data_IF_743775816091
#
_entry.id   IF_743775816091
#
_cell.length_a   1.000
_cell.length_b   1.000
_cell.length_c   1.000
_cell.angle_alpha   90.00
_cell.angle_beta   90.00
_cell.angle_gamma   90.00
#
_symmetry.space_group_name_H-M   'P 1'
#
loop_
_entity.id
_entity.type
_entity.pdbx_description
1 polymer ?
#
# COMPACT_ATOMS: atom_id res chain seq x y z
N UNK A 1 16.76 -27.59 3.89
CA UNK A 1 15.89 -28.19 3.05
C UNK A 1 16.48 -29.56 2.33
N UNK A 2 15.36 -30.17 2.04
CA UNK A 2 15.42 -31.41 0.96
C UNK A 2 15.50 -31.33 -0.48
N UNK A 3 16.31 -31.96 -0.92
CA UNK A 3 16.44 -31.25 -2.51
C UNK A 3 15.23 -30.66 -3.32
N UNK A 4 14.13 -31.81 -2.51
CA UNK A 4 12.45 -31.81 -2.96
C UNK A 4 12.08 -30.34 -2.92
N UNK A 5 12.25 -30.25 -1.35
CA UNK A 5 11.61 -28.70 -0.87
C UNK A 5 12.50 -27.28 -1.92
N UNK A 6 13.76 -27.54 -1.94
CA UNK A 6 14.26 -26.75 -2.77
C UNK A 6 13.58 -26.78 -4.45
N UNK A 7 13.30 -27.70 -4.49
CA UNK A 7 13.24 -27.42 -5.91
C UNK A 7 11.73 -26.72 -6.16
N UNK A 8 10.86 -27.01 -5.20
CA UNK A 8 9.40 -26.77 -4.93
C UNK A 8 9.51 -25.17 -5.08
N UNK A 9 10.02 -24.84 -4.02
CA UNK A 9 10.55 -23.65 -3.77
C UNK A 9 10.77 -22.94 -5.26
N UNK A 10 12.05 -22.92 -6.17
CA UNK A 10 12.26 -22.29 -7.39
C UNK A 10 11.14 -22.61 -7.95
N UNK A 11 10.15 -23.46 -8.55
CA UNK A 11 9.31 -23.68 -9.08
C UNK A 11 8.22 -22.62 -9.27
N UNK A 12 7.85 -22.34 -7.66
CA UNK A 12 6.72 -21.54 -6.86
C UNK A 12 7.64 -19.70 -7.15
N UNK A 13 8.70 -19.44 -7.34
CA UNK A 13 9.31 -18.64 -7.37
C UNK A 13 8.89 -17.95 -8.89
N UNK A 14 9.90 -18.98 -9.81
CA UNK A 14 9.84 -18.65 -11.22
C UNK A 14 8.44 -18.22 -11.87
N UNK A 15 7.35 -19.28 -11.00
CA UNK A 15 5.57 -19.45 -11.55
C UNK A 15 5.23 -18.09 -10.96
N UNK A 16 5.44 -17.40 -9.60
CA UNK A 16 4.88 -16.32 -9.26
C UNK A 16 5.69 -15.05 -9.88
N UNK A 17 6.85 -15.32 -10.68
CA UNK A 17 7.53 -14.25 -11.03
C UNK A 17 7.03 -13.80 -13.08
N UNK A 18 6.91 -15.00 -13.49
CA UNK A 18 6.37 -15.08 -14.36
C UNK A 18 4.67 -14.40 -14.18
N UNK A 19 3.80 -14.84 -13.51
CA UNK A 19 2.59 -14.19 -13.25
C UNK A 19 2.88 -12.63 -13.25
N UNK A 20 3.42 -12.37 -12.21
CA UNK A 20 3.94 -10.77 -12.15
C UNK A 20 4.06 -9.95 -13.14
N UNK A 21 5.06 -10.58 -14.22
CA UNK A 21 5.20 -9.91 -15.49
C UNK A 21 4.09 -9.85 -16.31
N UNK A 22 3.50 -10.76 -16.30
CA UNK A 22 2.27 -10.80 -17.05
C UNK A 22 1.51 -9.74 -16.58
N UNK A 23 1.18 -9.88 -15.34
CA UNK A 23 0.15 -8.76 -14.80
C UNK A 23 0.49 -7.25 -14.89
N UNK A 24 1.65 -7.01 -15.06
CA UNK A 24 2.00 -5.99 -15.69
C UNK A 24 2.34 -5.46 -16.62
N UNK A 25 2.77 -6.40 -17.56
CA UNK A 25 1.81 -6.49 -19.35
C UNK A 25 0.36 -6.26 -19.85
N UNK A 26 -0.19 -6.92 -18.92
CA UNK A 26 -1.50 -6.85 -18.92
C UNK A 26 -1.71 -5.09 -18.40
N UNK A 27 -1.50 -4.63 -17.25
CA UNK A 27 -2.10 -3.58 -16.99
C UNK A 27 -1.41 -2.41 -17.91
N UNK A 28 -0.38 -2.85 -18.66
CA UNK A 28 -0.09 -2.31 -19.63
C UNK A 28 -1.02 -1.34 -21.22
N UNK A 29 -1.04 -2.95 -20.89
CA UNK A 29 -2.41 -3.28 -22.76
C UNK A 29 -4.03 -2.75 -21.65
N UNK A 30 -4.30 -3.17 -21.19
CA UNK A 30 -5.58 -2.75 -20.83
C UNK A 30 -5.78 -1.25 -20.38
N UNK A 31 -6.64 -0.53 -20.69
CA UNK A 31 -7.16 0.57 -19.79
C UNK A 31 -8.44 1.36 -20.50
N UNK A 32 -8.92 2.71 -20.43
CA UNK A 32 -9.84 3.54 -20.62
C UNK A 32 -9.75 3.69 -22.49
N UNK A 33 -8.08 3.88 -22.96
CA UNK A 33 -8.43 3.97 -24.36
C UNK A 33 -7.82 2.35 -24.82
N UNK A 34 -8.63 2.34 -26.14
CA UNK A 34 -7.57 0.78 -26.66
C UNK A 34 -6.65 1.02 -27.42
N UNK A 35 -5.64 0.08 -26.86
CA UNK A 35 -4.54 0.44 -27.47
C UNK A 35 -4.53 -1.19 -27.72
N UNK A 36 -4.48 -1.62 -29.03
CA UNK A 36 -3.83 -2.85 -29.33
C UNK A 36 -2.77 -3.34 -28.97
N UNK A 37 -2.37 -4.48 -28.69
CA UNK A 37 -1.12 -5.25 -28.31
C UNK A 37 -0.01 -5.17 -29.05
N UNK A 38 -0.22 -5.43 -30.49
CA UNK A 38 0.81 -4.64 -31.80
C UNK A 38 0.97 -3.26 -31.49
N UNK A 39 0.55 -2.37 -31.30
CA UNK A 39 0.78 -0.97 -30.91
C UNK A 39 1.27 -0.69 -29.81
N UNK A 40 0.76 -1.12 -28.76
CA UNK A 40 1.47 -1.37 -27.28
C UNK A 40 3.09 -1.91 -27.43
N UNK A 41 3.53 -2.87 -28.60
CA UNK A 41 4.90 -3.43 -28.38
C UNK A 41 5.54 -2.13 -29.43
N UNK A 42 5.31 -1.40 -30.61
CA UNK A 42 6.07 -0.27 -30.92
C UNK A 42 6.27 0.28 -30.06
N UNK A 43 5.07 0.56 -28.87
CA UNK A 43 5.20 2.17 -27.88
C UNK A 43 6.84 1.65 -27.58
N UNK A 44 6.58 0.50 -26.92
CA UNK A 44 7.75 -0.18 -25.40
C UNK A 44 9.07 -0.17 -26.66
N UNK A 45 9.23 -0.56 -27.75
CA UNK A 45 10.54 -0.48 -28.94
C UNK A 45 10.48 1.14 -29.11
N UNK A 46 10.13 2.09 -28.70
CA UNK A 46 10.68 3.05 -28.62
C UNK A 46 9.75 3.91 -30.06
N UNK A 47 8.92 3.05 -30.67
CA UNK A 47 7.80 3.77 -31.85
C UNK A 47 6.90 4.16 -31.64
N UNK A 48 5.72 3.97 -32.06
CA UNK A 48 4.00 4.38 -31.95
C UNK A 48 3.59 5.80 -31.92
N UNK A 49 2.31 6.00 -31.81
CA UNK A 49 1.74 7.55 -31.90
C UNK A 49 2.80 8.04 -30.84
N UNK A 50 2.43 9.64 -30.50
CA UNK A 50 2.77 10.65 -29.55
C UNK A 50 1.89 10.03 -28.00
N UNK A 51 0.50 10.26 -28.93
CA UNK A 51 -0.70 10.04 -28.03
C UNK A 51 -0.53 8.61 -27.24
N UNK A 52 -0.50 7.47 -27.71
CA UNK A 52 -0.16 6.69 -27.48
C UNK A 52 1.29 5.90 -26.19
N UNK A 53 2.39 6.58 -27.29
CA UNK A 53 3.21 7.00 -26.03
C UNK A 53 2.56 7.41 -24.77
N UNK A 54 2.45 8.80 -24.85
CA UNK A 54 1.93 9.11 -23.54
C UNK A 54 1.36 8.87 -22.41
N UNK A 55 0.17 8.26 -23.26
CA UNK A 55 -0.42 6.99 -22.02
C UNK A 55 0.21 5.78 -21.76
N UNK A 56 0.62 5.45 -22.12
CA UNK A 56 1.22 4.14 -21.70
C UNK A 56 2.57 4.07 -21.04
N UNK A 57 3.25 5.37 -21.45
CA UNK A 57 4.71 5.67 -20.53
C UNK A 57 4.39 6.64 -19.67
N UNK A 58 3.75 7.46 -19.21
CA UNK A 58 3.74 8.44 -18.62
C UNK A 58 2.45 8.67 -17.93
N UNK A 59 1.27 7.17 -18.09
CA UNK A 59 -0.03 7.32 -17.10
C UNK A 59 0.03 5.82 -16.36
N UNK A 60 0.44 4.56 -17.72
CA UNK A 60 0.15 3.53 -17.56
C UNK A 60 0.99 2.85 -16.57
N UNK A 61 2.21 3.04 -17.12
CA UNK A 61 3.18 2.37 -16.53
C UNK A 61 4.08 3.12 -15.02
N UNK A 62 3.45 4.03 -14.82
CA UNK A 62 4.12 5.04 -13.11
C UNK A 62 2.75 4.21 -12.22
N UNK A 63 1.64 3.95 -13.05
CA UNK A 63 0.52 3.46 -12.19
C UNK A 63 0.83 2.12 -11.98
N UNK A 64 1.36 1.05 -12.70
CA UNK A 64 1.51 -0.19 -13.19
C UNK A 64 2.85 -0.61 -11.71
N UNK A 65 3.85 0.08 -12.02
CA UNK A 65 5.00 0.08 -11.50
C UNK A 65 4.47 0.77 -9.79
N UNK A 66 3.71 1.41 -9.60
CA UNK A 66 3.31 1.76 -8.32
C UNK A 66 2.15 1.14 -7.37
N UNK A 67 1.02 0.27 -8.22
CA UNK A 67 0.61 -0.50 -7.87
C UNK A 67 1.63 -1.95 -7.35
N UNK A 68 2.22 -2.71 -8.12
CA UNK A 68 3.22 -3.58 -7.76
C UNK A 68 4.09 -3.02 -6.80
N UNK A 69 4.35 -2.14 -6.25
CA UNK A 69 5.74 -1.61 -5.29
C UNK A 69 4.38 -1.68 -3.88
N UNK A 70 3.22 -1.06 -4.41
CA UNK A 70 2.51 -0.80 -3.18
C UNK A 70 2.09 -2.33 -2.84
N UNK A 71 1.51 -3.17 -3.46
CA UNK A 71 1.04 -4.63 -3.50
C UNK A 71 2.27 -5.57 -2.80
N UNK A 72 3.98 -5.08 -2.97
CA UNK A 72 4.75 -6.23 -2.34
C UNK A 72 5.52 -5.61 -1.24
N UNK A 73 4.65 -4.28 -0.99
CA UNK A 73 5.13 -3.75 0.49
C UNK A 73 3.76 -3.81 1.79
N UNK A 74 2.66 -4.16 1.12
CA UNK A 74 1.65 -4.85 1.90
C UNK A 74 2.01 -5.98 1.89
N UNK A 75 2.02 -7.01 0.66
CA UNK A 75 2.53 -8.42 1.41
C UNK A 75 3.71 -8.39 2.40
N UNK A 76 4.67 -7.84 2.40
CA UNK A 76 5.60 -7.97 3.27
C UNK A 76 5.45 -7.54 4.87
N UNK A 77 4.37 -6.20 4.75
CA UNK A 77 3.80 -5.73 6.51
C UNK A 77 2.82 -6.86 6.38
N UNK A 78 2.36 -7.94 5.83
CA UNK A 78 1.69 -8.60 6.17
C UNK A 78 2.71 -10.24 6.94
N UNK A 79 3.25 -10.49 5.76
CA UNK A 79 4.55 -11.36 6.49
C UNK A 79 4.76 -11.15 7.44
N UNK A 80 5.77 -9.83 7.78
CA UNK A 80 6.14 -9.54 8.69
C UNK A 80 5.72 -9.52 10.44
N UNK A 81 4.00 -9.21 9.90
CA UNK A 81 3.71 -9.20 11.18
C UNK A 81 2.94 -10.46 11.68
N UNK A 82 2.44 -11.52 10.65
CA UNK A 82 2.33 -12.75 10.81
C UNK A 82 3.49 -13.24 11.53
N UNK A 83 4.57 -13.51 11.02
CA UNK A 83 5.99 -13.53 11.37
C UNK A 83 6.01 -13.21 13.32
N UNK A 84 6.19 -11.35 13.62
CA UNK A 84 6.01 -11.10 14.55
C UNK A 84 5.08 -12.15 16.00
N UNK A 85 3.58 -11.64 15.30
CA UNK A 85 3.00 -12.05 16.57
C UNK A 85 2.29 -14.01 16.33
N UNK A 86 3.43 -14.36 15.49
CA UNK A 86 2.83 -15.94 15.43
C UNK A 86 1.83 -16.36 15.12
N UNK A 87 0.94 -15.40 14.24
CA UNK A 87 -0.13 -15.60 14.30
C UNK A 87 -0.42 -15.95 12.64
N UNK A 88 -0.93 -16.53 11.74
CA UNK A 88 -1.34 -16.62 10.37
C UNK A 88 -2.60 -15.59 10.07
N UNK A 89 -3.55 -15.61 11.28
CA UNK A 89 -4.39 -14.83 11.01
C UNK A 89 -3.75 -12.58 11.13
N UNK A 90 -2.70 -12.55 11.58
CA UNK A 90 -2.44 -11.43 12.10
C UNK A 90 -2.14 -10.71 10.72
N UNK A 91 -2.64 -9.48 10.99
CA UNK A 91 -2.33 -8.20 9.95
C UNK A 91 -2.47 -6.90 9.89
N UNK A 92 -1.40 -6.31 9.60
CA UNK A 92 -1.09 -4.47 9.90
C UNK A 92 -1.98 -4.03 10.69
N UNK A 93 -3.61 -3.88 9.80
CA UNK A 93 -4.14 -3.15 10.06
C UNK A 93 -4.99 -3.06 11.18
N UNK A 94 -4.50 -4.32 12.12
CA UNK A 94 -5.18 -4.72 13.33
C UNK A 94 -4.70 -3.64 14.61
N UNK A 95 -2.86 -2.87 14.11
CA UNK A 95 -2.54 -2.34 15.10
C UNK A 95 -3.07 -0.92 14.63
N UNK A 96 -3.79 -0.39 14.19
CA UNK A 96 -4.93 0.26 13.82
C UNK A 96 -3.79 1.97 13.12
N UNK A 97 -2.46 1.47 12.19
CA UNK A 97 -1.98 2.00 11.50
C UNK A 97 -2.70 2.78 10.41
N UNK A 98 -3.57 1.82 9.49
CA UNK A 98 -4.41 2.29 8.85
C UNK A 98 -5.42 3.40 9.06
N UNK A 99 -5.85 3.43 10.08
CA UNK A 99 -7.03 3.82 11.13
C UNK A 99 -6.57 5.16 11.15
N UNK A 100 -5.00 5.25 11.68
CA UNK A 100 -4.03 6.36 11.86
C UNK A 100 -3.94 7.31 11.31
N UNK A 101 -3.52 6.48 9.51
CA UNK A 101 -3.22 7.16 8.47
C UNK A 101 -4.33 7.16 8.01
N UNK A 102 -5.70 7.18 7.78
CA UNK A 102 -6.61 7.63 7.64
C UNK A 102 -7.27 9.10 8.02
N UNK A 103 -6.72 8.95 9.16
CA UNK A 103 -7.59 9.80 9.83
C UNK A 103 -6.57 11.38 9.58
N UNK A 104 -5.05 11.10 9.36
CA UNK A 104 -4.26 11.98 9.84
C UNK A 104 -4.10 12.47 7.87
N UNK A 105 -4.62 11.74 7.12
CA UNK A 105 -4.92 12.15 5.71
C UNK A 105 -6.31 13.08 5.34
N UNK A 106 -7.56 12.44 6.04
CA UNK A 106 -8.55 13.60 6.29
C UNK A 106 -8.64 14.94 7.04
N UNK A 107 -7.60 14.68 8.18
CA UNK A 107 -7.33 16.11 9.03
C UNK A 107 -6.75 16.89 7.93
N UNK A 108 -5.46 16.39 7.24
CA UNK A 108 -4.95 17.01 6.01
C UNK A 108 -5.38 17.80 4.92
N UNK A 109 -6.55 16.93 4.31
CA UNK A 109 -7.60 17.19 3.37
C UNK A 109 -8.38 18.60 4.15
N UNK A 110 -8.84 18.32 5.05
CA UNK A 110 -9.48 19.28 5.45
C UNK A 110 -8.95 20.96 5.99
N UNK A 111 -7.42 20.61 6.49
CA UNK A 111 -6.58 21.74 5.93
C UNK A 111 -6.80 22.07 4.72
N UNK A 112 -6.81 21.87 3.52
CA UNK A 112 -6.41 22.08 2.40
C UNK A 112 -5.01 21.70 1.94
N UNK A 113 -4.73 21.33 2.72
CA UNK A 113 -3.29 20.96 1.44
C UNK A 113 -2.82 20.49 0.85
N UNK A 114 -1.85 20.37 -0.24
CA UNK A 114 -2.24 19.01 -1.01
C UNK A 114 -1.71 17.91 -1.23
N UNK A 115 -1.49 17.09 -2.15
CA UNK A 115 -1.29 15.78 -2.49
C UNK A 115 -0.04 15.40 -1.13
N UNK A 116 0.96 16.66 -1.16
CA UNK A 116 2.13 15.74 -0.74
C UNK A 116 1.88 16.12 0.86
N UNK A 117 1.04 16.63 1.37
CA UNK A 117 0.77 17.38 2.32
C UNK A 117 -0.29 16.40 3.20
N UNK A 118 -1.05 15.63 2.25
CA UNK A 118 -1.95 14.47 2.44
C UNK A 118 -1.37 13.61 2.93
N UNK A 119 -0.04 13.05 1.94
CA UNK A 119 0.84 11.98 2.35
C UNK A 119 1.86 11.94 3.55
N UNK A 120 2.26 13.40 4.30
CA UNK A 120 2.85 13.82 5.16
C UNK A 120 1.77 13.55 6.06
N UNK A 121 0.43 13.89 6.29
CA UNK A 121 -0.61 13.63 7.33
C UNK A 121 -0.93 12.01 7.29
N UNK A 122 -1.07 11.47 6.58
CA UNK A 122 -1.28 9.88 6.21
C UNK A 122 0.08 9.36 7.31
N UNK A 123 1.25 9.78 7.23
CA UNK A 123 2.57 9.09 7.35
C UNK A 123 2.98 9.46 8.87
N UNK A 124 2.20 10.72 9.52
CA UNK A 124 1.98 11.43 10.54
C UNK A 124 1.41 10.44 11.44
N UNK A 125 -0.05 9.96 10.70
CA UNK A 125 -1.39 9.74 11.65
C UNK A 125 -1.02 7.81 11.90
N UNK A 126 -0.18 7.86 10.91
CA UNK A 126 0.57 5.82 11.18
C UNK A 126 1.27 5.88 12.45
N UNK A 127 2.19 6.85 12.07
CA UNK A 127 3.20 6.34 13.15
C UNK A 127 2.71 6.93 14.54
N UNK A 128 2.00 8.23 14.59
CA UNK A 128 1.54 7.91 15.88
C UNK A 128 0.62 6.91 16.35
N UNK A 129 -0.54 6.26 15.44
CA UNK A 129 -1.17 4.91 15.99
C UNK A 129 -0.42 3.71 16.78
N UNK A 130 0.72 3.84 15.77
CA UNK A 130 1.94 2.74 15.94
C UNK A 130 2.91 3.12 17.53
N UNK A 131 2.87 4.66 18.07
CA UNK A 131 3.55 4.82 19.29
C UNK A 131 2.27 4.94 20.16
N UNK A 132 1.11 5.32 19.76
CA UNK A 132 -0.14 5.46 20.93
C UNK A 132 -0.37 3.41 21.31
N UNK A 133 -0.46 2.39 20.00
CA UNK A 133 -0.66 1.76 20.11
C UNK A 133 0.43 0.41 21.55
N UNK A 134 1.50 0.63 20.75
CA UNK A 134 2.68 0.47 22.21
C UNK A 134 2.80 1.02 23.06
N UNK A 135 2.61 2.29 23.29
CA UNK A 135 2.84 3.58 24.41
C UNK A 135 1.68 2.69 25.22
N UNK A 136 0.48 2.23 25.14
CA UNK A 136 -0.65 2.04 25.55
C UNK A 136 -0.46 0.39 26.05
N UNK A 137 -0.46 -0.33 25.00
CA UNK A 137 0.28 -1.48 25.58
C UNK A 137 1.37 -1.73 26.27
N UNK A 138 2.02 -1.09 26.95
CA UNK A 138 3.44 -1.07 28.09
C UNK A 138 2.61 -0.33 29.06
N UNK A 139 1.94 -1.38 29.66
CA UNK A 139 1.78 -1.23 31.41
C UNK A 139 2.36 -2.40 32.31
N UNK A 140 2.16 -2.18 33.53
CA UNK A 140 3.04 -3.16 34.43
C UNK A 140 2.75 -4.59 33.97
N UNK A 141 3.72 -5.70 34.21
CA UNK A 141 3.94 -6.87 33.43
C UNK A 141 4.57 -6.65 31.93
N UNK A 142 4.69 -8.45 31.69
CA UNK A 142 5.06 -8.78 30.18
C UNK A 142 4.66 -8.03 29.39
N UNK A 143 5.58 -8.13 28.23
CA UNK A 143 4.83 -7.56 26.64
C UNK A 143 4.38 -9.16 26.01
N UNK A 144 2.69 -9.07 26.29
CA UNK A 144 1.84 -10.52 25.46
C UNK A 144 1.56 -9.45 24.45
N UNK A 145 1.81 -10.93 22.94
CA UNK A 145 1.25 -10.59 21.49
C UNK A 145 -0.47 -10.07 22.18
N UNK A 146 -1.32 -11.16 23.10
CA UNK A 146 -2.50 -10.93 23.09
C UNK A 146 -2.86 -9.01 23.46
N UNK A 147 -2.31 -8.59 24.55
CA UNK A 147 -2.50 -7.50 25.16
C UNK A 147 -2.48 -6.46 23.70
N UNK A 148 -1.17 -7.10 23.13
CA UNK A 148 -1.03 -5.82 21.82
C UNK A 148 -1.85 -5.88 20.92
N UNK A 149 -2.16 -6.89 20.28
CA UNK A 149 -3.63 -7.25 19.63
C UNK A 149 -5.21 -6.53 20.18
N UNK A 150 -5.31 -6.37 21.22
CA UNK A 150 -6.74 -6.08 22.03
C UNK A 150 -6.14 -4.35 22.16
N UNK A 151 -5.57 -3.79 22.40
CA UNK A 151 -4.80 -2.06 22.24
C UNK A 151 -4.93 -2.00 21.16
N UNK A 152 -4.57 -2.39 19.89
CA UNK A 152 -4.49 -1.97 18.45
C UNK A 152 -6.15 -2.05 18.19
N UNK A 153 -6.77 -3.08 18.45
CA UNK A 153 -8.34 -3.35 18.18
C UNK A 153 -9.35 -2.08 18.78
N UNK A 154 -8.81 -1.70 19.80
CA UNK A 154 -9.57 -0.21 20.68
C UNK A 154 -9.13 0.91 19.97
N UNK A 155 -7.53 1.05 19.47
CA UNK A 155 -6.80 1.66 18.88
C UNK A 155 -7.66 2.48 17.37
N UNK A 156 -8.02 1.26 17.03
CA UNK A 156 -8.69 0.89 15.64
C UNK A 156 -10.34 1.41 15.47
N UNK A 157 -10.65 0.82 16.59
CA UNK A 157 -12.32 1.41 16.61
C UNK A 157 -12.16 2.80 17.12
N UNK A 158 -11.45 3.39 18.02
CA UNK A 158 -10.93 5.36 17.97
C UNK A 158 -10.91 6.25 16.69
N UNK A 159 -10.14 5.51 15.50
CA UNK A 159 -9.97 6.12 14.47
C UNK A 159 -11.20 5.86 13.63
N UNK A 160 -12.19 4.79 13.96
CA UNK A 160 -13.12 4.67 12.98
C UNK A 160 -14.38 5.41 13.41
N UNK A 161 -14.32 6.06 14.88
CA UNK A 161 -15.17 7.07 15.26
C UNK A 161 -14.56 8.44 14.97
N UNK A 162 -13.44 8.77 15.07
CA UNK A 162 -12.72 10.14 14.28
C UNK A 162 -12.89 10.24 12.87
N UNK A 163 -12.75 9.06 12.12
CA UNK A 163 -13.23 9.56 10.79
C UNK A 163 -14.44 9.47 10.34
N UNK A 164 -15.13 9.03 11.21
CA UNK A 164 -17.11 8.76 10.98
C UNK A 164 -17.31 10.36 11.15
N UNK A 165 -16.45 11.13 13.09
CA UNK A 165 -17.10 12.52 13.10
C UNK A 165 -16.22 13.20 12.00
N UNK A 166 -15.14 13.20 11.52
CA UNK A 166 -14.70 14.44 10.22
C UNK A 166 -15.95 14.19 9.09
N UNK A 167 -16.16 12.81 9.10
CA UNK A 167 -17.50 12.36 7.41
C UNK A 167 -18.52 13.21 8.00
N UNK A 168 -18.80 13.32 8.79
CA UNK A 168 -20.45 13.80 9.29
C UNK A 168 -20.49 15.08 9.56
N UNK A 169 -19.27 15.61 10.01
CA UNK A 169 -18.59 17.37 10.41
C UNK A 169 -18.13 18.19 8.76
N UNK A 170 -17.83 17.05 7.85
CA UNK A 170 -17.23 17.87 6.76
C UNK A 170 -18.16 18.46 5.51
N UNK A 171 -18.01 19.17 5.18
CA UNK A 171 -18.58 19.89 3.94
C UNK A 171 -18.89 19.07 2.38
N UNK A 172 -19.72 18.83 2.20
CA UNK A 172 -20.47 18.17 1.04
C UNK A 172 -19.52 18.11 -0.23
N UNK A 173 -18.59 19.08 -0.01
CA UNK A 173 -18.05 19.47 -1.31
C UNK A 173 -16.15 18.61 -0.67
N UNK A 174 -15.88 18.62 -0.04
CA UNK A 174 -15.03 17.56 0.48
C UNK A 174 -15.32 16.02 0.87
N UNK A 175 -16.31 15.58 0.69
CA UNK A 175 -16.97 14.51 1.41
C UNK A 175 -16.89 13.13 0.76
N UNK A 176 -17.03 13.64 -0.94
CA UNK A 176 -17.00 12.55 -2.11
C UNK A 176 -15.09 12.24 -2.13
N UNK A 177 -14.43 13.31 -1.84
CA UNK A 177 -12.73 13.25 -2.04
C UNK A 177 -12.58 12.19 -0.57
N UNK A 178 -12.78 12.61 0.49
CA UNK A 178 -12.84 12.02 1.64
C UNK A 178 -12.87 10.03 1.61
N UNK A 179 -14.56 9.92 1.15
CA UNK A 179 -14.64 8.83 0.71
C UNK A 179 -13.78 7.86 -0.23
N UNK A 180 -13.75 8.77 -1.77
CA UNK A 180 -12.77 7.95 -2.72
C UNK A 180 -11.55 7.59 -1.73
N UNK A 181 -10.71 8.67 -1.11
CA UNK A 181 -9.52 8.15 -0.76
C UNK A 181 -9.52 7.15 0.21
N UNK A 182 -10.49 7.24 1.55
CA UNK A 182 -10.88 5.43 2.25
C UNK A 182 -11.05 4.52 0.96
N UNK A 183 -11.64 4.34 0.20
CA UNK A 183 -11.42 3.24 -0.92
C UNK A 183 -9.80 2.74 -1.20
N UNK A 184 -9.08 3.89 -1.56
CA UNK A 184 -7.79 3.99 -1.95
C UNK A 184 -7.70 4.16 -3.24
N UNK A 185 -6.62 4.61 -3.91
CA UNK A 185 -6.87 4.98 -5.59
C UNK A 185 -5.38 4.92 -6.14
N UNK A 186 -4.80 4.70 -7.22
CA UNK A 186 -3.60 4.82 -7.94
C UNK A 186 -3.62 5.70 -9.33
N UNK A 187 -4.66 6.35 -9.24
CA UNK A 187 -4.79 6.84 -10.46
C UNK A 187 -4.09 8.30 -10.61
N UNK A 188 -3.50 9.13 -9.17
CA UNK A 188 -2.68 9.57 -9.12
C UNK A 188 -1.26 9.38 -8.96
N UNK A 189 -0.49 8.17 -9.18
CA UNK A 189 0.68 7.87 -9.03
C UNK A 189 1.21 7.88 -10.15
N UNK A 190 2.08 8.97 -10.49
CA UNK A 190 3.09 9.80 -11.76
C UNK A 190 4.68 9.04 -11.14
N UNK A 191 4.82 8.58 -10.32
CA UNK A 191 6.28 8.67 -9.96
C UNK A 191 6.32 7.31 -8.49
N UNK A 192 6.83 6.02 -9.67
CA UNK A 192 6.93 5.10 -8.85
C UNK A 192 8.40 4.84 -8.10
N UNK A 193 9.09 5.94 -8.22
CA UNK A 193 10.42 5.34 -7.79
C UNK A 193 10.11 5.51 -5.80
N UNK A 194 9.62 6.06 -5.48
CA UNK A 194 9.59 6.48 -4.08
C UNK A 194 9.04 4.88 -3.48
N UNK A 195 7.98 4.35 -4.41
CA UNK A 195 7.70 3.18 -3.56
C UNK A 195 8.43 1.77 -3.87
N UNK A 196 9.24 2.12 -5.37
CA UNK A 196 9.94 1.02 -5.55
C UNK A 196 11.42 0.94 -4.68
N UNK A 197 11.85 2.18 -4.64
CA UNK A 197 12.96 2.17 -3.53
C UNK A 197 12.69 1.50 -2.27
N UNK A 198 11.79 2.18 -1.28
CA UNK A 198 11.50 1.55 -0.34
C UNK A 198 10.74 -0.24 -0.31
N UNK A 199 10.35 -0.49 -1.35
CA UNK A 199 10.16 -1.50 -1.48
C UNK A 199 11.79 -2.41 -1.65
N UNK A 200 12.69 -2.27 -2.49
CA UNK A 200 13.66 -2.95 -2.36
C UNK A 200 14.58 -2.47 -1.17
N UNK A 201 14.45 -1.46 -0.40
CA UNK A 201 14.92 -1.44 0.88
C UNK A 201 14.39 -2.39 1.68
N UNK A 202 13.31 -2.54 1.70
CA UNK A 202 12.60 -2.98 2.71
C UNK A 202 12.54 -4.61 2.56
N UNK A 203 12.66 -5.44 1.23
CA UNK A 203 12.87 -6.60 0.89
C UNK A 203 14.62 -7.00 1.26
N UNK A 204 16.00 -6.18 0.77
CA UNK A 204 16.95 -6.27 1.47
C UNK A 204 16.95 -6.52 2.55
N UNK A 205 16.61 -5.41 3.40
CA UNK A 205 16.45 -5.67 4.80
C UNK A 205 16.07 -6.73 5.52
N UNK A 206 15.25 -7.22 5.23
CA UNK A 206 14.16 -8.81 5.66
C UNK A 206 14.69 -9.99 5.45
N UNK A 207 15.50 -9.95 4.21
CA UNK A 207 16.35 -11.31 3.65
C UNK A 207 17.57 -11.02 4.60
N UNK A 208 18.11 -10.10 5.65
CA UNK A 208 19.32 -9.79 5.67
C UNK A 208 19.12 -10.76 7.27
N UNK A 209 17.51 -10.47 8.11
CA UNK A 209 17.28 -10.81 9.25
C UNK A 209 16.95 -12.68 9.30
#
# INVERSE_FOLDING_TARGET
MSSAARHQTVVLLIVLGAIAVISLLFALATGSADIGWQEMAKVITGGGSETNRTIVLELRLPRALSAFAVGGLLALAGTLMQVLLRNPLADPYVLGVSGGAAAGTLLAMLSGVGLFGMGIGGLTGAFFSILLVFGLAHGRGAWTPTRLLLTGVVVASGWGALISLLLATSPERNLRGMLFWLMGDLAWADNPWPALVVLVMALAATLAL
#
